data_IF_714912669750
#
_entry.id   IF_714912669750
#
_cell.length_a   1.000
_cell.length_b   1.000
_cell.length_c   1.000
_cell.angle_alpha   90.00
_cell.angle_beta   90.00
_cell.angle_gamma   90.00
#
_symmetry.space_group_name_H-M   'P 1'
#
loop_
_entity.id
_entity.type
_entity.pdbx_description
1 polymer ?
#
# COMPACT_ATOMS: atom_id res chain seq x y z
N UNK A 1 0.35 3.68 -11.25
CA UNK A 1 -0.89 4.66 -11.84
C UNK A 1 -0.35 6.14 -12.02
N UNK A 2 -0.99 7.08 -12.08
CA UNK A 2 -0.35 8.29 -12.44
C UNK A 2 0.32 8.84 -11.46
N UNK A 3 -0.17 8.97 -10.13
CA UNK A 3 0.63 10.01 -8.95
C UNK A 3 1.74 9.23 -8.79
N UNK A 4 1.86 7.88 -8.46
CA UNK A 4 3.26 7.19 -8.53
C UNK A 4 4.05 7.46 -9.85
N UNK A 5 3.83 7.40 -10.83
CA UNK A 5 4.70 7.96 -12.18
C UNK A 5 4.88 9.29 -12.25
N UNK A 6 4.00 10.08 -11.48
CA UNK A 6 4.41 11.93 -11.56
C UNK A 6 5.49 11.87 -10.54
N UNK A 7 5.44 11.29 -8.89
CA UNK A 7 5.83 11.15 -7.68
C UNK A 7 8.04 10.55 -8.66
N UNK A 8 7.72 9.74 -9.05
CA UNK A 8 9.18 9.27 -9.74
C UNK A 8 9.59 10.15 -10.78
N UNK A 9 8.78 11.31 -11.40
CA UNK A 9 9.50 12.10 -12.17
C UNK A 9 10.09 13.35 -11.50
N UNK A 10 9.04 13.67 -10.21
CA UNK A 10 9.63 14.51 -9.75
C UNK A 10 10.96 14.21 -9.09
N UNK A 11 11.11 13.35 -8.39
CA UNK A 11 12.34 12.87 -7.40
C UNK A 11 13.18 12.37 -8.33
N UNK A 12 13.36 11.56 -9.28
CA UNK A 12 14.83 11.08 -10.13
C UNK A 12 14.71 12.07 -11.81
N UNK A 13 13.64 12.67 -11.83
CA UNK A 13 13.43 12.99 -13.67
C UNK A 13 13.24 11.62 -14.73
N UNK A 14 13.46 11.73 -15.43
CA UNK A 14 13.68 10.81 -16.66
C UNK A 14 15.02 9.83 -16.58
N UNK A 15 14.61 8.94 -15.74
CA UNK A 15 15.24 7.69 -15.39
C UNK A 15 14.48 6.52 -15.73
N UNK A 16 14.76 5.40 -16.53
CA UNK A 16 14.53 3.94 -16.94
C UNK A 16 13.76 3.29 -15.45
N UNK A 17 12.64 2.62 -15.63
CA UNK A 17 11.74 2.00 -14.25
C UNK A 17 10.77 1.43 -14.88
N UNK A 18 10.43 0.37 -13.86
CA UNK A 18 9.72 -1.04 -14.51
C UNK A 18 8.58 -0.75 -13.36
N UNK A 19 7.27 -0.99 -14.51
CA UNK A 19 5.79 -0.99 -13.50
C UNK A 19 5.44 -2.17 -13.26
N UNK A 20 5.45 -2.58 -12.14
CA UNK A 20 4.63 -3.71 -11.63
C UNK A 20 3.06 -3.24 -10.82
N UNK A 21 2.28 -3.98 -11.70
CA UNK A 21 1.01 -3.54 -11.08
C UNK A 21 0.80 -4.79 -10.14
N UNK A 22 1.81 -5.54 -9.01
CA UNK A 22 1.05 -6.02 -8.14
C UNK A 22 1.93 -5.28 -6.74
N UNK A 23 2.40 -4.17 -7.10
CA UNK A 23 2.36 -2.83 -6.00
C UNK A 23 1.53 -1.82 -6.43
N UNK A 24 0.28 -2.01 -7.17
CA UNK A 24 -1.01 -1.32 -6.74
C UNK A 24 -1.60 -1.31 -5.63
N UNK A 25 -2.89 -0.16 -5.45
CA UNK A 25 -3.05 -0.21 -3.84
C UNK A 25 -4.32 -1.09 -3.78
N UNK A 26 -4.58 -1.64 -2.63
CA UNK A 26 -5.85 -2.48 -2.82
C UNK A 26 -7.10 -1.95 -3.46
N UNK A 27 -7.48 -2.92 -4.35
CA UNK A 27 -8.88 -2.26 -5.15
C UNK A 27 -9.96 -2.47 -4.06
N UNK A 28 -10.85 -1.74 -3.45
CA UNK A 28 -12.05 -1.53 -3.20
C UNK A 28 -12.84 -1.89 -3.98
N UNK A 29 -12.92 -2.30 -5.22
CA UNK A 29 -14.32 -2.52 -5.78
C UNK A 29 -14.89 -1.27 -6.11
N UNK A 30 -16.69 -1.81 -5.89
CA UNK A 30 -17.44 -0.58 -6.22
C UNK A 30 -17.46 0.65 -5.42
N UNK A 31 -16.60 0.36 -4.56
CA UNK A 31 -16.53 1.78 -3.50
C UNK A 31 -15.42 2.42 -3.44
N UNK A 32 -14.79 2.53 -4.57
CA UNK A 32 -13.71 3.40 -5.12
C UNK A 32 -14.17 5.21 -5.50
N UNK A 33 -15.31 4.86 -6.41
CA UNK A 33 -15.71 5.81 -6.75
C UNK A 33 -16.74 6.73 -6.16
N UNK A 34 -16.96 6.17 -4.68
CA UNK A 34 -18.03 6.58 -4.33
C UNK A 34 -17.21 7.82 -2.47
N UNK A 35 -18.33 8.22 -1.85
CA UNK A 35 -17.61 9.29 -0.85
C UNK A 35 -18.46 7.99 0.30
N UNK A 36 -17.42 8.57 1.41
CA UNK A 36 -18.62 7.85 2.55
C UNK A 36 -19.97 8.25 3.03
N UNK A 37 -19.85 9.78 2.69
CA UNK A 37 -21.34 9.90 2.56
C UNK A 37 -22.36 9.01 1.73
N UNK A 38 -21.94 8.85 0.88
CA UNK A 38 -22.86 7.76 -0.48
C UNK A 38 -22.72 6.39 0.33
N UNK A 39 -21.95 5.94 0.82
CA UNK A 39 -21.58 4.56 1.37
C UNK A 39 -22.63 4.01 2.53
N UNK A 40 -21.95 4.79 3.28
CA UNK A 40 -21.97 4.52 4.56
C UNK A 40 -22.90 3.98 5.01
N UNK A 41 -24.69 4.41 4.49
CA UNK A 41 -25.67 3.74 4.51
C UNK A 41 -26.03 2.49 3.80
N UNK A 42 -25.54 1.89 2.48
CA UNK A 42 -25.62 0.63 1.70
C UNK A 42 -25.10 -0.55 2.34
N UNK A 43 -26.51 -1.24 2.29
CA UNK A 43 -25.83 -2.81 2.90
C UNK A 43 -24.68 -3.46 2.20
N UNK A 44 -24.21 -3.38 1.39
CA UNK A 44 -22.79 -3.64 1.02
C UNK A 44 -21.97 -3.47 1.39
N UNK A 45 -21.86 -2.19 1.93
CA UNK A 45 -20.45 -1.40 2.14
C UNK A 45 -20.85 -1.35 3.79
N UNK A 46 -21.71 -1.66 4.82
CA UNK A 46 -22.18 -1.85 5.88
C UNK A 46 -21.31 -4.36 5.92
N UNK A 47 -21.89 -4.65 5.41
CA UNK A 47 -21.62 -5.80 5.31
C UNK A 47 -19.83 -6.51 5.11
N UNK A 48 -19.55 -5.27 4.25
CA UNK A 48 -18.09 -5.09 4.32
C UNK A 48 -17.14 -4.94 5.93
N UNK A 49 -17.97 -4.11 6.09
CA UNK A 49 -17.50 -3.43 7.64
C UNK A 49 -17.68 -4.43 9.08
N UNK A 50 -18.04 -5.58 8.73
CA UNK A 50 -18.70 -6.71 9.44
C UNK A 50 -17.45 -7.41 9.31
N UNK A 51 -17.50 -8.24 11.14
CA UNK A 51 -16.12 -8.90 11.28
C UNK A 51 -14.59 -8.46 10.97
N UNK A 52 -13.91 -9.66 10.26
CA UNK A 52 -12.51 -8.70 10.04
C UNK A 52 -12.68 -8.24 8.83
N UNK A 53 -12.44 -6.99 8.58
CA UNK A 53 -12.33 -6.30 7.78
C UNK A 53 -10.93 -6.43 6.36
N UNK A 54 -9.82 -7.12 6.90
CA UNK A 54 -9.28 -7.06 6.26
C UNK A 54 -9.34 -8.74 5.43
N UNK A 55 -10.17 -8.94 5.62
CA UNK A 55 -10.75 -10.56 4.32
C UNK A 55 -11.89 -10.35 4.15
N UNK A 56 -12.55 -9.40 4.50
CA UNK A 56 -13.62 -9.13 3.48
C UNK A 56 -13.60 -8.39 2.06
N UNK A 57 -14.43 -9.55 0.62
CA UNK A 57 -13.88 -8.81 0.13
C UNK A 57 -14.58 -7.68 -0.50
N UNK A 58 -14.82 -6.74 -1.12
CA UNK A 58 -15.35 -5.57 -1.17
C UNK A 58 -16.27 -6.31 -2.84
N UNK A 59 -17.10 -5.54 -3.20
CA UNK A 59 -17.70 -6.50 -4.80
C UNK A 59 -16.91 -5.62 -5.26
N UNK A 60 -16.42 -6.31 -6.39
CA UNK A 60 -15.45 -6.29 -7.76
C UNK A 60 -14.36 -5.81 -7.14
N UNK A 61 -13.94 -6.25 -6.36
CA UNK A 61 -12.59 -5.68 -5.94
C UNK A 61 -12.02 -6.73 -4.88
N UNK A 62 -10.97 -6.47 -4.76
CA UNK A 62 -10.07 -7.41 -3.43
C UNK A 62 -10.22 -7.33 -1.96
N UNK A 63 -10.00 -8.12 -1.24
CA UNK A 63 -9.55 -8.01 0.25
C UNK A 63 -8.27 -6.92 0.71
N UNK A 64 -7.85 -6.97 1.50
CA UNK A 64 -6.54 -6.06 2.70
C UNK A 64 -5.85 -7.71 2.17
N UNK A 65 -6.19 -8.92 2.42
CA UNK A 65 -5.18 -10.05 2.54
C UNK A 65 -4.81 -10.71 1.05
N UNK A 66 -5.60 -10.50 0.35
CA UNK A 66 -5.56 -10.41 -1.26
C UNK A 66 -4.35 -9.16 -1.39
N UNK A 67 -4.73 -8.00 -1.60
CA UNK A 67 -3.34 -7.26 -1.79
C UNK A 67 -2.18 -7.72 -1.23
N UNK A 68 -2.25 -7.90 0.33
CA UNK A 68 -0.79 -8.31 0.71
C UNK A 68 -0.66 -9.34 0.60
N UNK A 69 -1.12 -10.66 -0.59
CA UNK A 69 0.01 -11.92 -0.75
C UNK A 69 0.52 -11.13 -2.32
N UNK A 70 -0.42 -10.77 -3.08
CA UNK A 70 0.40 -9.94 -4.08
C UNK A 70 1.34 -9.26 -4.12
N UNK A 71 1.70 -8.49 -3.09
CA UNK A 71 2.52 -7.65 -2.96
C UNK A 71 3.80 -8.05 -2.67
N UNK A 72 3.34 -9.15 -1.25
CA UNK A 72 4.54 -9.58 -0.50
C UNK A 72 5.45 -11.12 -1.97
N UNK A 73 4.23 -11.52 -2.70
CA UNK A 73 4.89 -12.40 -4.22
C UNK A 73 5.91 -11.27 -4.56
N UNK A 74 5.40 -10.10 -5.04
CA UNK A 74 6.39 -8.90 -5.96
C UNK A 74 7.57 -8.43 -5.52
N UNK A 75 7.54 -8.25 -4.09
CA UNK A 75 8.65 -8.02 -3.45
C UNK A 75 9.35 -8.91 -2.72
N UNK A 76 9.14 -10.53 -2.65
CA UNK A 76 9.94 -11.85 -2.42
C UNK A 76 10.86 -11.95 -3.81
N UNK A 77 10.43 -10.90 -5.00
CA UNK A 77 10.99 -11.40 -6.49
C UNK A 77 12.92 -10.68 -6.40
N UNK A 78 12.69 -9.70 -5.36
CA UNK A 78 13.57 -7.89 -5.51
C UNK A 78 14.84 -8.55 -5.75
N UNK A 79 16.26 -8.93 -6.06
CA UNK A 79 17.46 -9.19 -5.47
C UNK A 79 18.12 -8.18 -5.76
N UNK A 80 18.13 -6.79 -5.63
CA UNK A 80 18.94 -6.16 -5.84
C UNK A 80 18.38 -4.82 -5.29
N UNK A 81 19.31 -4.18 -4.78
CA UNK A 81 19.12 -2.54 -4.35
C UNK A 81 17.88 -1.83 -5.20
N UNK A 82 16.55 -1.84 -4.61
CA UNK A 82 15.64 -1.17 -5.88
C UNK A 82 14.75 0.03 -4.62
N UNK A 83 14.37 0.82 -5.62
CA UNK A 83 13.30 1.89 -4.54
C UNK A 83 12.34 1.64 -5.52
N UNK A 84 11.38 1.66 -4.86
CA UNK A 84 9.79 0.99 -4.87
C UNK A 84 8.77 2.31 -4.18
N UNK A 85 8.30 3.02 -5.43
CA UNK A 85 7.48 4.48 -5.46
C UNK A 85 6.15 3.26 -5.66
N UNK A 86 5.45 3.77 -4.32
CA UNK A 86 4.29 2.90 -4.09
C UNK A 86 3.38 3.65 -3.53
N UNK A 87 1.99 3.09 -3.05
CA UNK A 87 1.27 3.72 -2.27
C UNK A 87 1.07 3.07 -0.42
N UNK A 88 0.70 4.12 0.30
CA UNK A 88 1.03 3.58 1.95
C UNK A 88 -0.08 2.03 2.09
N UNK A 89 -0.78 1.31 1.81
CA UNK A 89 -1.47 0.45 2.16
C UNK A 89 -0.27 -0.44 1.68
N UNK A 90 0.14 -0.68 0.60
CA UNK A 90 1.44 -1.36 -0.03
C UNK A 90 2.05 -1.34 0.85
N UNK A 91 3.20 -0.20 1.41
CA UNK A 91 4.24 0.01 2.32
C UNK A 91 3.75 -0.54 3.68
N UNK A 92 2.62 -0.20 3.99
CA UNK A 92 2.50 -1.26 5.60
C UNK A 92 2.58 -2.45 5.25
N UNK A 93 1.92 -2.93 4.29
CA UNK A 93 2.27 -4.63 4.00
C UNK A 93 3.31 -5.19 4.62
N UNK A 94 4.32 -4.31 3.34
CA UNK A 94 5.68 -4.97 3.23
C UNK A 94 6.04 -4.81 4.72
N UNK A 95 6.42 -3.51 5.34
CA UNK A 95 6.72 -3.14 6.76
C UNK A 95 5.90 -4.38 7.68
N UNK A 96 5.11 -4.61 7.71
CA UNK A 96 4.50 -5.57 9.20
C UNK A 96 4.79 -7.12 8.60
N UNK A 97 4.77 -7.25 7.41
CA UNK A 97 5.20 -8.81 7.23
C UNK A 97 6.87 -8.77 7.62
N UNK A 98 7.53 -7.90 7.54
CA UNK A 98 9.50 -7.29 7.38
C UNK A 98 9.50 -7.72 9.32
N UNK A 99 8.62 -6.93 10.05
CA UNK A 99 9.14 -6.49 11.19
C UNK A 99 8.08 -6.62 12.16
N UNK A 100 7.21 -8.45 12.16
CA UNK A 100 6.37 -8.48 12.91
C UNK A 100 6.17 -8.47 14.20
N UNK A 101 7.67 -8.15 14.95
CA UNK A 101 8.39 -8.04 16.05
C UNK A 101 7.75 -6.78 16.80
N UNK A 102 7.33 -5.75 16.09
CA UNK A 102 7.04 -4.39 16.51
C UNK A 102 5.40 -4.37 16.95
N UNK A 103 4.38 -5.64 16.28
CA UNK A 103 3.38 -5.33 16.99
C UNK A 103 2.72 -4.45 16.71
N UNK A 104 3.03 -3.76 15.29
CA UNK A 104 2.10 -2.71 15.00
C UNK A 104 1.43 -2.68 13.52
N UNK A 105 -0.18 -2.58 13.42
CA UNK A 105 -0.46 -2.59 12.58
C UNK A 105 -0.59 -1.84 11.91
N UNK A 106 -1.46 -1.92 10.12
CA UNK A 106 -1.05 -1.46 9.16
C UNK A 106 -1.34 0.29 9.02
N UNK A 107 -1.99 0.95 9.93
CA UNK A 107 -2.50 2.04 10.16
C UNK A 107 -1.01 2.90 11.03
N UNK A 108 -0.49 1.99 11.97
CA UNK A 108 0.90 2.49 12.27
C UNK A 108 1.62 2.27 11.47
N UNK A 109 1.90 1.79 10.48
CA UNK A 109 3.02 1.55 9.72
C UNK A 109 2.51 2.12 8.46
N UNK A 110 1.34 3.00 8.00
CA UNK A 110 1.22 3.28 7.40
C UNK A 110 2.09 5.15 7.27
N UNK A 111 2.71 5.31 6.05
CA UNK A 111 3.48 6.94 5.98
C UNK A 111 2.50 8.03 5.75
N UNK A 112 2.78 8.83 5.81
CA UNK A 112 1.75 10.12 5.42
C UNK A 112 2.96 10.11 3.75
N UNK A 113 1.68 10.93 3.35
CA UNK A 113 2.39 10.84 1.52
C UNK A 113 3.43 11.80 1.51
N UNK A 114 4.64 11.38 0.37
CA UNK A 114 5.86 11.84 0.56
C UNK A 114 6.58 11.18 1.67
N UNK A 115 6.31 10.11 2.66
CA UNK A 115 7.26 9.34 2.93
C UNK A 115 7.25 8.01 2.82
N UNK A 116 8.37 7.43 4.01
CA UNK A 116 8.65 6.49 3.43
C UNK A 116 9.37 5.57 4.40
N UNK A 117 9.83 4.10 4.45
CA UNK A 117 11.25 3.74 4.98
C UNK A 117 12.35 3.29 3.55
N UNK A 118 13.44 3.00 4.52
CA UNK A 118 15.01 2.77 3.63
C UNK A 118 15.38 0.80 4.40
N UNK A 119 15.14 0.20 3.63
CA UNK A 119 15.34 -0.63 4.72
C UNK A 119 16.37 -1.65 4.20
N UNK A 120 17.42 -1.22 5.41
CA UNK A 120 18.80 -2.50 4.93
C UNK A 120 19.39 -3.69 6.36
N UNK A 121 19.47 -4.86 6.04
CA UNK A 121 20.02 -6.10 6.41
C UNK A 121 18.90 -5.85 7.84
N UNK A 122 17.40 -5.98 7.40
CA UNK A 122 17.16 -6.29 8.82
C UNK A 122 16.63 -5.37 9.73
N UNK A 123 17.02 -3.69 9.41
CA UNK A 123 16.46 -2.80 9.98
C UNK A 123 15.70 -1.71 9.02
N UNK A 124 15.27 -0.78 9.54
CA UNK A 124 14.59 0.01 8.69
C UNK A 124 14.88 1.20 9.65
N UNK A 125 14.78 2.72 8.35
CA UNK A 125 14.94 4.28 8.95
C UNK A 125 13.66 4.68 8.22
N UNK A 126 13.02 5.89 9.38
CA UNK A 126 12.09 6.60 8.63
C UNK A 126 12.86 7.53 7.33
N UNK A 127 12.54 7.38 5.98
CA UNK A 127 12.27 8.89 4.83
C UNK A 127 11.13 9.57 4.88
N UNK A 128 11.52 10.74 5.01
CA UNK A 128 10.54 11.95 5.28
C UNK A 128 10.96 13.00 4.74
N UNK A 129 10.37 14.02 3.96
CA UNK A 129 11.10 15.03 3.62
C UNK A 129 11.77 16.09 3.98
N UNK A 130 12.97 16.43 3.71
CA UNK A 130 13.64 17.77 4.10
C UNK A 130 13.16 18.50 4.81
N UNK A 131 12.15 19.22 4.25
CA UNK A 131 11.17 20.78 4.83
C UNK A 131 9.67 20.11 5.50
N UNK A 132 9.48 19.77 6.29
CA UNK A 132 7.94 19.90 7.15
C UNK A 132 7.00 20.55 7.18
#
# INVERSE_FOLDING_TARGET
MKRTNETLRILFGDVPYEVDPRFQEVDFGIFEMQSFVELKDTPEYQNWLTGDNEANIPPRGESGLQMKARVLQAFSEIREDTCIITHGGVIAAIMEHLFPEENKNRYQWQPKPGHGYVICEGTYTILSPKYE
#
